data_IF_096939785273
#
_entry.id   IF_096939785273
#
_cell.length_a   1.000
_cell.length_b   1.000
_cell.length_c   1.000
_cell.angle_alpha   90.00
_cell.angle_beta   90.00
_cell.angle_gamma   90.00
#
_symmetry.space_group_name_H-M   'P 1'
#
loop_
_entity.id
_entity.type
_entity.pdbx_description
1 polymer ?
#
# COMPACT_ATOMS: atom_id res chain seq x y z
N UNK A 1 6.61 -6.26 -4.39
CA UNK A 1 6.81 -5.41 -5.25
C UNK A 1 5.12 -5.23 -6.40
N UNK A 2 4.02 -4.11 -6.17
CA UNK A 2 3.03 -4.61 -6.83
C UNK A 2 3.30 -4.16 -8.55
N UNK A 3 2.72 -5.33 -9.10
CA UNK A 3 2.30 -5.08 -10.48
C UNK A 3 1.77 -3.63 -10.92
N UNK A 4 1.99 -2.95 -12.13
CA UNK A 4 1.29 -2.29 -13.06
C UNK A 4 -0.30 -2.61 -12.85
N UNK A 5 -0.54 -3.76 -13.29
CA UNK A 5 -2.17 -4.30 -13.32
C UNK A 5 -2.82 -4.51 -11.96
N UNK A 6 -1.75 -4.04 -10.90
CA UNK A 6 -2.05 -5.01 -9.42
C UNK A 6 -2.32 -3.47 -8.99
N UNK A 7 -1.27 -2.34 -9.24
CA UNK A 7 -1.90 -1.45 -8.85
C UNK A 7 -3.13 -0.32 -9.71
N UNK A 8 -3.64 -0.70 -10.44
CA UNK A 8 -4.76 -0.26 -11.17
C UNK A 8 -5.79 -0.91 -10.85
N UNK A 9 -6.01 -2.35 -10.69
CA UNK A 9 -6.95 -3.03 -9.64
C UNK A 9 -7.10 -1.95 -8.30
N UNK A 10 -6.38 -1.29 -7.80
CA UNK A 10 -6.88 -0.25 -6.40
C UNK A 10 -8.27 0.54 -6.53
N UNK A 11 -8.94 0.48 -5.86
CA UNK A 11 -10.02 1.43 -5.76
C UNK A 11 -9.62 2.57 -4.90
N UNK A 12 -8.64 3.62 -5.74
CA UNK A 12 -8.35 4.73 -5.50
C UNK A 12 -9.86 5.66 -4.98
N UNK A 13 -10.97 5.57 -5.64
CA UNK A 13 -11.73 6.28 -4.85
C UNK A 13 -12.72 6.23 -4.26
N UNK A 14 -12.52 4.60 -3.80
CA UNK A 14 -13.22 4.69 -2.81
C UNK A 14 -12.28 4.96 -1.26
N UNK A 15 -11.43 5.37 -1.22
CA UNK A 15 -10.35 5.46 -0.33
C UNK A 15 -10.05 6.90 -0.27
N UNK A 16 -10.66 8.03 -0.83
CA UNK A 16 -10.51 9.28 -1.55
C UNK A 16 -9.22 9.49 -1.84
N UNK A 17 -8.24 9.19 -2.64
CA UNK A 17 -6.80 8.75 -3.22
C UNK A 17 -6.09 8.54 -2.22
N UNK A 18 -6.35 7.83 -0.68
CA UNK A 18 -5.57 7.91 0.52
C UNK A 18 -5.52 6.25 0.93
N UNK A 19 -4.41 5.03 0.49
CA UNK A 19 -4.69 3.95 0.06
C UNK A 19 -3.99 3.79 2.07
N UNK A 20 -4.93 3.04 2.87
CA UNK A 20 -4.52 2.48 4.19
C UNK A 20 -3.59 1.44 4.07
N UNK A 21 -2.25 1.25 3.91
CA UNK A 21 -1.35 0.42 4.19
C UNK A 21 -0.35 -0.32 5.36
N UNK A 22 -0.55 -1.42 5.40
CA UNK A 22 -0.45 -2.33 6.97
C UNK A 22 1.38 -2.33 6.66
N UNK A 23 2.36 -2.06 7.58
CA UNK A 23 3.42 -2.56 7.23
C UNK A 23 4.05 -3.69 8.60
N UNK A 24 4.42 -4.64 7.65
CA UNK A 24 4.16 -5.83 8.99
C UNK A 24 5.73 -6.10 8.20
N UNK A 25 6.60 -6.63 9.86
CA UNK A 25 7.90 -7.14 9.54
C UNK A 25 7.62 -8.70 8.66
N UNK A 26 8.54 -8.88 7.84
CA UNK A 26 8.36 -9.64 7.69
C UNK A 26 8.40 -11.53 7.59
N UNK A 27 9.16 -11.19 8.52
CA UNK A 27 9.51 -12.48 9.14
C UNK A 27 9.11 -13.08 10.38
N UNK A 28 8.42 -11.73 11.40
CA UNK A 28 7.87 -12.18 12.68
C UNK A 28 6.27 -12.08 12.87
N UNK A 29 5.91 -11.44 11.74
CA UNK A 29 4.77 -11.10 11.57
C UNK A 29 3.93 -9.52 12.46
N UNK A 30 5.26 -9.17 13.14
CA UNK A 30 4.69 -8.32 13.81
C UNK A 30 4.07 -6.84 13.12
N UNK A 31 2.95 -5.74 13.54
CA UNK A 31 2.59 -4.71 12.77
C UNK A 31 3.23 -3.89 13.25
N UNK A 32 4.07 -3.10 12.43
CA UNK A 32 5.09 -2.08 12.62
C UNK A 32 4.02 -0.67 12.78
N UNK A 33 3.56 -0.50 11.78
CA UNK A 33 3.22 1.01 11.44
C UNK A 33 1.33 0.88 10.33
N UNK A 34 0.47 1.24 10.17
CA UNK A 34 -0.42 1.25 9.42
C UNK A 34 -0.12 3.25 9.07
N UNK A 35 -0.01 3.38 7.88
CA UNK A 35 0.22 4.39 6.77
C UNK A 35 -0.72 4.73 5.86
N UNK A 36 -1.10 6.13 5.40
CA UNK A 36 -1.97 6.57 4.24
C UNK A 36 -0.71 6.46 3.15
N UNK A 37 -0.97 6.30 1.72
CA UNK A 37 -0.21 6.15 0.89
C UNK A 37 -0.99 6.73 -0.36
N UNK A 38 -0.19 7.64 -1.19
CA UNK A 38 -0.99 8.11 -2.22
C UNK A 38 -0.81 7.38 -3.67
N UNK A 39 -1.19 7.04 -4.89
CA UNK A 39 -1.49 6.53 -5.65
C UNK A 39 0.12 6.60 -6.33
N UNK A 40 0.97 7.80 -6.56
CA UNK A 40 2.12 7.78 -6.91
C UNK A 40 3.12 7.10 -6.22
N UNK A 41 3.25 6.59 -5.12
CA UNK A 41 3.71 6.28 -3.85
C UNK A 41 3.33 4.51 -3.83
N UNK A 42 2.48 4.24 -4.04
CA UNK A 42 1.85 2.70 -3.98
C UNK A 42 2.80 1.95 -5.17
N UNK A 43 3.43 0.79 -4.92
CA UNK A 43 4.42 0.28 -5.78
C UNK A 43 5.86 0.28 -5.38
N UNK A 44 6.24 1.59 -5.13
CA UNK A 44 7.71 2.05 -4.67
C UNK A 44 8.06 1.49 -3.03
N UNK A 45 8.47 0.35 -3.02
CA UNK A 45 9.19 0.07 -1.67
C UNK A 45 10.80 0.72 -2.24
N UNK A 46 11.37 0.86 -1.13
CA UNK A 46 12.53 1.71 -0.94
C UNK A 46 12.95 -0.29 -1.50
#
# INVERSE_FOLDING_TARGET
>A
MLTEQQLAQLDWEKTDGLMPVIVQHAVSGEVLIARLYEPGCAGKNP
#
